data_IF_346596424179
#
_entry.id   IF_346596424179
#
_cell.length_a   1.000
_cell.length_b   1.000
_cell.length_c   1.000
_cell.angle_alpha   90.00
_cell.angle_beta   90.00
_cell.angle_gamma   90.00
#
_symmetry.space_group_name_H-M   'P 1'
#
loop_
_entity.id
_entity.type
_entity.pdbx_description
1 polymer ?
#
# COMPACT_ATOMS: atom_id res chain seq x y z
N UNK A 1 12.58 32.89 22.81
CA UNK A 1 12.74 31.75 21.86
C UNK A 1 12.39 31.56 20.43
N UNK A 2 12.09 32.65 19.56
CA UNK A 2 12.15 32.37 18.46
C UNK A 2 12.79 33.89 17.79
N UNK A 3 14.21 33.55 17.28
CA UNK A 3 15.21 34.63 16.76
C UNK A 3 14.64 34.39 14.82
N UNK A 4 14.15 33.25 15.03
CA UNK A 4 13.49 33.00 13.25
C UNK A 4 12.22 33.04 13.33
N UNK A 5 12.02 33.87 12.13
CA UNK A 5 10.79 34.00 11.17
C UNK A 5 10.37 32.75 10.65
N UNK A 6 8.60 32.34 10.59
CA UNK A 6 8.04 31.68 10.19
C UNK A 6 8.27 31.47 8.82
N UNK A 7 8.41 30.43 7.81
CA UNK A 7 9.04 30.25 6.56
C UNK A 7 7.31 30.32 5.77
N UNK A 8 7.00 31.76 5.42
CA UNK A 8 5.46 31.25 4.74
C UNK A 8 5.10 30.83 3.73
N UNK A 9 6.70 30.55 3.12
CA UNK A 9 6.60 30.02 1.61
C UNK A 9 5.53 28.63 2.08
N UNK A 10 6.35 27.99 3.00
CA UNK A 10 6.12 26.61 3.14
C UNK A 10 4.66 26.14 3.89
N UNK A 11 4.52 26.76 5.11
CA UNK A 11 3.12 27.07 5.84
C UNK A 11 1.76 27.31 3.97
N UNK A 12 1.80 28.07 3.72
CA UNK A 12 1.16 29.01 2.33
C UNK A 12 0.82 27.60 1.59
N UNK A 13 2.17 26.71 1.06
CA UNK A 13 2.19 25.69 0.53
C UNK A 13 1.44 24.42 1.04
N UNK A 14 1.32 24.28 2.21
CA UNK A 14 0.82 23.22 2.89
C UNK A 14 -0.86 23.46 2.96
N UNK A 15 -1.05 25.02 3.11
CA UNK A 15 -2.69 25.37 3.05
C UNK A 15 -3.15 24.89 1.57
N UNK A 16 -2.03 24.78 0.62
CA UNK A 16 -2.61 24.72 -0.68
C UNK A 16 -2.92 23.17 -1.11
N UNK A 17 -1.88 22.51 -0.25
CA UNK A 17 -2.19 21.07 -0.56
C UNK A 17 -3.26 20.81 0.20
N UNK A 18 -3.72 21.34 1.34
CA UNK A 18 -4.97 20.86 2.23
C UNK A 18 -5.85 21.19 1.24
N UNK A 19 -6.23 22.19 0.45
CA UNK A 19 -7.23 22.84 -0.15
C UNK A 19 -7.79 21.71 -1.24
N UNK A 20 -6.51 21.25 -2.05
CA UNK A 20 -6.37 20.14 -3.08
C UNK A 20 -6.95 18.78 -2.58
N UNK A 21 -6.46 18.33 -1.29
CA UNK A 21 -7.08 17.32 -0.62
C UNK A 21 -8.27 17.20 -0.44
N UNK A 22 -8.93 18.38 -0.04
CA UNK A 22 -10.42 18.65 0.65
C UNK A 22 -11.46 18.46 -0.97
N UNK A 23 -11.25 19.37 -2.01
CA UNK A 23 -11.90 19.94 -3.36
C UNK A 23 -11.49 18.74 -4.48
N UNK A 24 -10.62 18.15 -4.26
CA UNK A 24 -10.43 16.68 -5.20
C UNK A 24 -10.95 15.35 -4.40
N UNK A 25 -11.17 14.04 -5.47
CA UNK A 25 -11.34 12.79 -5.08
C UNK A 25 -10.16 12.50 -5.38
N UNK A 26 -9.85 11.71 -4.20
CA UNK A 26 -8.66 10.91 -4.33
C UNK A 26 -8.78 9.47 -4.05
N UNK A 27 -8.24 8.87 -5.40
CA UNK A 27 -8.51 7.14 -5.97
C UNK A 27 -7.04 6.62 -5.60
N UNK A 28 -6.07 7.14 -5.75
CA UNK A 28 -5.01 6.45 -5.71
C UNK A 28 -4.59 5.63 -4.53
N UNK A 29 -4.51 3.80 -4.97
CA UNK A 29 -4.91 3.01 -4.15
C UNK A 29 -3.93 2.91 -3.06
N UNK A 30 -2.79 3.71 -3.06
CA UNK A 30 -1.51 3.38 -2.03
C UNK A 30 -1.88 4.89 -1.15
N UNK A 31 -3.11 5.14 -1.21
CA UNK A 31 -2.86 6.82 -0.56
C UNK A 31 -3.97 6.53 -0.01
N UNK A 32 -4.38 7.43 1.90
CA UNK A 32 -5.38 7.60 2.74
C UNK A 32 -5.05 8.81 3.40
N UNK A 33 -5.93 9.45 4.16
CA UNK A 33 -6.13 10.45 4.78
C UNK A 33 -5.90 9.78 6.48
N UNK A 34 -4.68 10.11 7.12
CA UNK A 34 -4.76 9.89 8.65
C UNK A 34 -5.67 10.76 9.34
N UNK A 35 -5.89 10.03 10.48
CA UNK A 35 -6.35 10.78 12.03
C UNK A 35 -5.42 12.10 12.30
N UNK A 36 -6.38 13.19 12.79
CA UNK A 36 -5.41 14.22 13.46
C UNK A 36 -4.85 14.05 14.65
N UNK A 37 -5.19 12.79 15.29
CA UNK A 37 -4.17 11.92 16.20
C UNK A 37 -2.43 11.85 15.84
N UNK A 38 -2.68 11.37 14.68
CA UNK A 38 -1.60 10.64 13.85
C UNK A 38 -0.66 11.83 13.52
N UNK A 39 -1.50 13.31 12.96
CA UNK A 39 -0.61 14.03 12.38
C UNK A 39 0.29 14.72 13.59
N UNK A 40 -0.68 14.89 14.93
CA UNK A 40 -0.02 15.40 16.03
C UNK A 40 0.88 14.83 16.09
N UNK A 41 0.86 13.44 16.58
CA UNK A 41 2.21 12.29 16.97
C UNK A 41 3.33 12.69 15.70
N UNK A 42 3.06 12.50 14.78
CA UNK A 42 4.53 13.16 14.23
C UNK A 42 4.62 14.31 14.38
N UNK A 43 3.88 15.38 14.44
CA UNK A 43 4.60 17.14 14.28
C UNK A 43 4.58 17.14 15.86
N UNK A 44 5.04 16.46 16.67
CA UNK A 44 5.74 16.18 17.58
C UNK A 44 7.12 16.48 18.20
N UNK A 45 7.21 16.82 19.88
CA UNK A 45 9.19 16.86 20.32
C UNK A 45 9.83 15.83 20.16
N UNK A 46 8.86 14.69 19.91
CA UNK A 46 9.87 13.16 19.75
C UNK A 46 10.65 13.32 18.48
N UNK A 47 10.92 13.88 17.51
CA UNK A 47 11.56 14.05 16.70
C UNK A 47 12.75 14.93 16.69
N UNK A 48 13.30 15.40 17.84
CA UNK A 48 14.21 15.92 18.55
C UNK A 48 15.21 14.36 18.72
N UNK A 49 14.71 13.64 19.57
CA UNK A 49 15.48 12.56 19.94
C UNK A 49 16.24 11.39 19.20
N UNK A 50 17.15 11.56 19.67
CA UNK A 50 18.07 10.13 18.82
C UNK A 50 17.90 9.07 20.24
N UNK A 51 17.58 7.83 18.75
CA UNK A 51 17.48 6.54 19.97
C UNK A 51 18.01 5.32 19.69
N UNK A 52 19.34 5.27 18.71
CA UNK A 52 19.62 4.25 18.14
C UNK A 52 19.80 2.93 19.29
N UNK A 53 19.29 1.80 18.51
CA UNK A 53 18.77 0.48 19.18
C UNK A 53 17.47 0.00 19.15
N UNK A 54 16.87 -0.58 20.81
CA UNK A 54 15.41 -1.07 21.10
C UNK A 54 15.06 -0.71 22.11
N UNK A 55 13.69 -0.94 22.45
CA UNK A 55 13.29 -0.86 24.06
C UNK A 55 14.30 -1.38 25.03
N UNK A 56 14.62 -0.49 25.81
CA UNK A 56 15.36 -1.18 26.81
C UNK A 56 16.64 -1.49 26.82
N UNK A 57 17.83 -1.17 25.35
CA UNK A 57 18.90 -1.88 25.09
C UNK A 57 19.29 -0.15 23.90
N UNK A 58 18.99 0.85 24.55
CA UNK A 58 19.19 1.66 23.60
C UNK A 58 21.03 2.10 23.69
N UNK A 59 21.51 3.03 22.89
CA UNK A 59 22.75 3.06 22.59
C UNK A 59 22.68 4.86 23.28
N UNK A 60 22.03 5.09 23.54
CA UNK A 60 21.75 7.42 23.93
C UNK A 60 20.79 6.83 25.16
N UNK A 61 21.22 7.94 26.48
CA UNK A 61 20.56 8.19 27.46
C UNK A 61 19.16 8.87 27.04
N UNK A 62 18.09 9.01 28.25
CA UNK A 62 17.23 9.60 27.92
C UNK A 62 16.15 9.20 27.10
N UNK A 63 16.08 7.77 26.72
CA UNK A 63 15.14 7.03 26.18
C UNK A 63 13.73 6.52 26.92
N UNK A 64 13.60 7.08 28.15
CA UNK A 64 12.81 6.56 29.18
C UNK A 64 10.88 6.48 28.12
N UNK A 65 10.77 7.70 27.94
CA UNK A 65 9.23 7.90 27.14
C UNK A 65 9.46 7.49 26.11
N UNK A 66 10.81 7.39 24.99
CA UNK A 66 10.41 6.56 23.40
C UNK A 66 10.57 4.88 23.56
N UNK A 67 10.89 4.68 24.52
CA UNK A 67 10.93 3.25 25.20
C UNK A 67 9.34 3.04 25.14
N UNK A 68 8.62 3.98 26.02
CA UNK A 68 7.35 3.27 25.95
C UNK A 68 6.24 3.12 24.46
N UNK A 69 6.67 4.32 24.11
CA UNK A 69 5.92 4.59 22.22
C UNK A 69 6.14 3.32 21.89
N UNK A 70 7.66 3.20 21.56
CA UNK A 70 8.23 2.21 20.44
C UNK A 70 7.24 0.80 21.33
N UNK A 71 7.31 0.73 22.59
CA UNK A 71 7.25 -1.20 22.84
C UNK A 71 5.67 -0.77 22.31
N UNK A 72 5.00 0.53 22.94
CA UNK A 72 3.08 0.35 22.66
C UNK A 72 3.34 -0.11 20.88
N UNK A 73 3.96 0.20 20.15
CA UNK A 73 4.18 0.03 18.57
C UNK A 73 3.89 -1.16 18.41
N UNK A 74 5.28 -1.58 18.60
CA UNK A 74 5.24 -3.33 19.01
C UNK A 74 3.95 -3.99 18.93
N UNK A 75 3.48 -4.11 20.41
CA UNK A 75 2.64 -4.25 21.28
C UNK A 75 1.34 -4.68 20.38
N UNK A 76 0.84 -3.18 20.03
CA UNK A 76 -0.25 -3.13 19.04
C UNK A 76 -0.24 -4.01 18.18
N UNK A 77 0.63 -3.94 17.58
CA UNK A 77 0.79 -4.24 15.69
C UNK A 77 0.80 -5.99 15.77
N UNK A 78 1.88 -6.21 17.15
CA UNK A 78 1.36 -7.91 17.18
C UNK A 78 0.31 -8.07 17.75
N UNK A 79 -0.66 -7.94 18.33
CA UNK A 79 -1.67 -8.29 18.73
C UNK A 79 -3.08 -7.64 17.62
N UNK A 80 -2.45 -6.78 16.80
CA UNK A 80 -3.55 -6.45 15.34
C UNK A 80 -3.22 -7.61 14.27
N UNK A 81 -2.28 -8.47 14.50
CA UNK A 81 -1.92 -9.33 13.33
C UNK A 81 -1.57 -10.57 13.90
N UNK A 82 -1.68 -11.03 15.20
CA UNK A 82 -1.54 -11.89 15.32
C UNK A 82 -0.11 -12.65 15.50
N UNK A 83 1.18 -11.77 15.42
CA UNK A 83 2.41 -11.96 15.32
C UNK A 83 3.03 -12.16 16.26
N UNK A 84 4.09 -13.45 16.50
CA UNK A 84 5.52 -13.08 17.83
C UNK A 84 5.78 -12.52 17.83
N UNK A 85 6.71 -11.68 16.44
CA UNK A 85 7.67 -10.26 16.58
C UNK A 85 6.98 -9.53 15.61
N UNK A 86 7.01 -8.76 16.30
CA UNK A 86 7.58 -7.16 15.66
C UNK A 86 8.81 -6.27 15.44
N UNK A 87 8.74 -5.37 14.39
CA UNK A 87 10.12 -4.42 14.23
C UNK A 87 9.23 -3.35 13.87
N UNK A 88 8.80 -2.06 14.28
CA UNK A 88 8.21 -0.64 13.54
C UNK A 88 8.92 0.24 13.44
N UNK A 89 10.83 -0.08 13.62
CA UNK A 89 11.75 1.15 13.10
C UNK A 89 11.59 1.33 11.48
N UNK A 90 11.52 0.39 10.36
CA UNK A 90 11.50 0.78 9.21
C UNK A 90 10.75 1.69 8.33
N UNK A 91 11.77 2.72 8.07
CA UNK A 91 11.86 4.20 7.50
C UNK A 91 10.21 4.08 6.34
N UNK A 92 10.14 2.98 5.67
CA UNK A 92 9.32 2.95 4.27
C UNK A 92 9.29 1.31 4.22
N UNK A 93 8.15 1.00 3.42
CA UNK A 93 7.99 -0.41 3.08
C UNK A 93 9.24 -1.23 1.92
N UNK A 94 9.93 -0.60 1.47
CA UNK A 94 11.30 -0.87 0.59
C UNK A 94 12.27 -0.97 1.70
N UNK A 95 12.57 -0.41 2.83
CA UNK A 95 13.68 -0.75 3.83
C UNK A 95 13.37 -1.60 4.87
N UNK A 96 11.66 -2.07 4.37
CA UNK A 96 11.17 -3.06 5.59
C UNK A 96 11.58 -4.64 4.43
N UNK A 97 11.21 -4.02 3.07
CA UNK A 97 11.67 -5.64 2.61
C UNK A 97 13.22 -5.58 2.48
N UNK A 98 13.77 -4.77 2.07
CA UNK A 98 15.73 -4.66 2.16
C UNK A 98 15.94 -5.00 3.55
N UNK A 99 15.52 -5.10 4.78
CA UNK A 99 15.77 -5.75 5.92
C UNK A 99 15.89 -7.01 5.67
N UNK A 100 14.07 -7.69 5.62
CA UNK A 100 13.71 -9.43 5.42
C UNK A 100 14.72 -9.88 4.29
N UNK A 101 15.24 -9.43 3.17
CA UNK A 101 16.37 -10.07 2.28
C UNK A 101 17.44 -10.05 2.89
N UNK A 102 17.79 -9.41 3.15
CA UNK A 102 19.28 -9.47 4.39
C UNK A 102 19.07 -10.26 5.60
N UNK A 103 17.94 -10.53 6.01
CA UNK A 103 17.58 -11.60 7.49
C UNK A 103 17.54 -12.72 6.87
N UNK A 104 17.10 -13.33 5.53
CA UNK A 104 16.81 -14.36 4.81
C UNK A 104 17.33 -15.09 3.91
N UNK A 105 18.67 -14.00 3.12
CA UNK A 105 19.18 -15.02 1.99
C UNK A 105 20.48 -14.05 1.77
N UNK A 106 21.68 -14.42 1.08
CA UNK A 106 22.53 -13.40 0.75
C UNK A 106 22.51 -12.85 -0.45
N UNK A 107 23.54 -11.90 -0.95
CA UNK A 107 23.65 -11.45 -1.99
C UNK A 107 23.80 -12.42 -3.04
N UNK A 108 22.92 -12.13 -4.25
CA UNK A 108 22.89 -13.29 -5.39
C UNK A 108 21.99 -13.97 -5.33
N UNK A 109 21.52 -14.47 -3.83
CA UNK A 109 20.32 -15.60 -4.32
C UNK A 109 19.51 -15.57 -5.08
N UNK A 110 19.05 -16.77 -5.63
CA UNK A 110 17.42 -16.32 -6.45
C UNK A 110 16.40 -16.38 -5.56
N UNK A 111 16.00 -15.25 -6.00
CA UNK A 111 14.50 -15.14 -5.26
C UNK A 111 13.11 -15.14 -6.45
N UNK A 112 12.26 -15.87 -5.95
CA UNK A 112 10.61 -16.09 -6.61
C UNK A 112 9.95 -14.52 -6.59
N UNK A 113 9.62 -13.92 -7.18
CA UNK A 113 8.86 -12.73 -6.86
C UNK A 113 7.43 -12.67 -8.03
N UNK A 114 6.72 -11.65 -8.14
CA UNK A 114 5.40 -11.22 -8.90
C UNK A 114 5.76 -10.45 -9.67
N UNK A 115 5.84 -10.97 -11.17
CA UNK A 115 6.04 -9.94 -12.15
C UNK A 115 5.45 -7.93 -11.77
N UNK A 116 6.43 -7.32 -11.98
CA UNK A 116 6.06 -5.79 -11.90
C UNK A 116 4.76 -5.39 -13.09
N UNK A 117 4.65 -6.47 -14.54
CA UNK A 117 3.35 -5.69 -15.38
C UNK A 117 2.07 -6.99 -14.83
N UNK A 118 2.35 -7.61 -13.92
CA UNK A 118 1.31 -8.76 -13.30
C UNK A 118 0.85 -8.06 -11.92
N UNK A 119 1.28 -6.62 -11.62
CA UNK A 119 0.66 -6.30 -9.94
C UNK A 119 1.98 -6.24 -9.03
N UNK A 120 3.50 -6.78 -9.70
CA UNK A 120 4.41 -7.09 -8.50
C UNK A 120 4.61 -5.62 -8.06
N UNK A 121 5.55 -4.84 -7.05
CA UNK A 121 6.10 -4.13 -6.01
C UNK A 121 7.19 -4.10 -6.99
N UNK A 122 7.71 -2.69 -6.63
CA UNK A 122 9.34 -2.49 -7.43
C UNK A 122 10.48 -2.60 -6.94
N UNK A 123 10.05 -2.97 -5.49
CA UNK A 123 10.93 -4.20 -4.23
C UNK A 123 11.31 -5.52 -4.59
N UNK A 124 10.30 -5.77 -6.01
CA UNK A 124 10.40 -7.47 -5.95
C UNK A 124 10.66 -7.72 -7.66
N UNK A 125 12.11 -7.09 -7.26
CA UNK A 125 13.47 -7.66 -7.83
C UNK A 125 13.49 -6.45 -9.63
N UNK A 126 12.79 -5.64 -10.08
CA UNK A 126 12.83 -4.26 -10.41
C UNK A 126 14.41 -3.91 -10.95
N UNK A 127 15.05 -4.22 -12.29
CA UNK A 127 16.12 -3.97 -12.22
C UNK A 127 16.95 -3.00 -11.81
N UNK A 128 16.48 -1.80 -11.77
CA UNK A 128 17.14 -0.34 -11.69
C UNK A 128 16.86 -0.29 -9.49
N UNK A 129 16.23 -1.22 -9.27
CA UNK A 129 16.02 -1.28 -7.23
C UNK A 129 16.82 -1.89 -6.97
N UNK A 130 17.29 -1.73 -5.80
CA UNK A 130 18.06 -2.49 -4.73
C UNK A 130 18.35 -4.18 -4.95
N UNK A 131 16.76 -4.72 -4.64
CA UNK A 131 16.09 -6.00 -5.18
C UNK A 131 16.63 -6.74 -6.29
N UNK A 132 16.55 -5.81 -7.56
CA UNK A 132 17.57 -6.45 -8.44
C UNK A 132 18.46 -6.54 -8.91
N UNK A 133 19.20 -5.79 -8.05
CA UNK A 133 20.74 -5.15 -8.50
C UNK A 133 21.46 -6.52 -7.53
N UNK A 134 20.52 -6.80 -6.03
CA UNK A 134 21.34 -7.18 -5.49
C UNK A 134 21.38 -8.75 -5.42
N UNK A 135 20.06 -9.41 -6.09
CA UNK A 135 18.93 -10.98 -5.79
C UNK A 135 19.14 -11.11 -7.49
N UNK A 136 18.96 -12.78 -8.03
CA UNK A 136 18.63 -13.19 -9.17
C UNK A 136 16.89 -13.07 -8.87
N UNK A 137 16.39 -12.30 -9.36
CA UNK A 137 14.87 -12.35 -9.35
C UNK A 137 14.38 -12.93 -10.62
N UNK A 138 13.47 -14.16 -10.64
CA UNK A 138 12.36 -14.30 -11.71
C UNK A 138 11.10 -14.35 -10.90
N UNK A 139 10.21 -14.39 -12.05
CA UNK A 139 9.08 -13.48 -11.98
C UNK A 139 7.88 -15.04 -12.00
N UNK A 140 6.67 -14.72 -11.40
CA UNK A 140 5.56 -15.34 -11.72
C UNK A 140 4.26 -14.34 -12.22
N UNK A 141 3.21 -15.06 -12.79
CA UNK A 141 2.25 -14.24 -13.06
C UNK A 141 1.10 -14.30 -12.76
N UNK A 142 0.24 -13.76 -13.66
CA UNK A 142 -1.21 -14.44 -13.98
C UNK A 142 -1.36 -14.91 -14.92
N UNK A 143 -2.50 -15.36 -14.60
CA UNK A 143 -2.90 -16.83 -16.02
C UNK A 143 -3.45 -15.73 -17.10
N UNK A 144 -3.23 -15.42 -18.29
CA UNK A 144 -3.94 -14.92 -19.59
C UNK A 144 -5.13 -14.89 -19.62
N UNK A 145 -5.77 -16.03 -19.42
CA UNK A 145 -7.49 -15.88 -19.20
C UNK A 145 -7.98 -15.53 -18.74
N UNK A 146 -7.52 -15.43 -16.94
CA UNK A 146 -8.27 -15.44 -16.04
C UNK A 146 -7.64 -14.05 -15.11
N UNK A 147 -6.74 -13.44 -15.70
CA UNK A 147 -6.12 -13.02 -15.07
C UNK A 147 -5.91 -12.17 -13.87
N UNK A 148 -5.82 -13.65 -12.92
CA UNK A 148 -5.27 -14.33 -11.80
C UNK A 148 -4.39 -14.90 -11.56
N UNK A 149 -3.98 -14.98 -10.53
CA UNK A 149 -2.19 -15.56 -9.61
C UNK A 149 -2.20 -17.13 -10.43
N UNK A 150 -1.48 -17.19 -11.37
CA UNK A 150 -1.34 -19.01 -11.52
C UNK A 150 -0.62 -20.06 -10.62
N UNK A 151 -1.53 -20.68 -9.91
CA UNK A 151 -0.56 -21.30 -8.79
C UNK A 151 -0.01 -22.21 -9.36
N UNK A 152 -0.58 -23.59 -10.26
CA UNK A 152 -0.20 -23.83 -10.93
C UNK A 152 1.46 -23.94 -11.58
N UNK A 153 1.79 -22.64 -12.00
CA UNK A 153 2.59 -22.33 -12.85
C UNK A 153 3.49 -21.94 -12.16
N UNK A 154 3.32 -20.97 -11.15
CA UNK A 154 4.38 -20.35 -9.85
C UNK A 154 4.79 -21.42 -9.08
N UNK A 155 4.68 -22.64 -8.66
CA UNK A 155 4.88 -24.35 -8.63
C UNK A 155 5.76 -24.55 -9.35
N UNK A 156 5.32 -25.05 -10.70
CA UNK A 156 5.94 -25.38 -11.51
C UNK A 156 7.62 -24.25 -11.76
N UNK A 157 7.83 -23.20 -11.71
CA UNK A 157 8.79 -22.10 -11.83
C UNK A 157 9.28 -22.40 -10.28
N UNK A 158 8.82 -22.41 -9.39
CA UNK A 158 9.35 -22.60 -8.10
C UNK A 158 10.10 -23.74 -8.21
N UNK A 159 9.81 -25.19 -8.70
CA UNK A 159 10.25 -26.75 -9.03
C UNK A 159 11.74 -26.55 -9.75
N UNK A 160 11.98 -25.52 -10.48
CA UNK A 160 12.42 -25.57 -11.45
C UNK A 160 13.66 -24.65 -11.33
N UNK A 161 13.40 -23.46 -10.97
CA UNK A 161 13.89 -22.54 -10.48
C UNK A 161 14.92 -22.51 -9.50
N UNK A 162 14.27 -23.37 -8.19
CA UNK A 162 14.56 -23.41 -6.60
C UNK A 162 15.29 -22.17 -5.95
N UNK A 163 14.61 -21.28 -5.83
CA UNK A 163 14.48 -20.14 -5.12
C UNK A 163 14.75 -20.30 -3.67
N UNK A 164 15.72 -19.13 -3.30
CA UNK A 164 15.87 -19.32 -1.80
C UNK A 164 14.72 -18.57 -1.19
N UNK A 165 14.07 -17.77 -1.54
CA UNK A 165 12.93 -17.12 -1.34
C UNK A 165 11.94 -16.99 -2.19
N UNK A 166 10.43 -17.40 -1.70
CA UNK A 166 9.50 -17.27 -2.46
C UNK A 166 8.88 -15.50 -1.94
N UNK A 167 8.25 -14.64 -2.84
CA UNK A 167 7.85 -13.16 -2.22
C UNK A 167 6.51 -13.10 -2.99
N UNK A 168 5.99 -13.14 -2.06
CA UNK A 168 3.91 -12.61 -2.77
C UNK A 168 3.81 -11.32 -1.89
N UNK A 169 2.60 -10.52 -2.85
CA UNK A 169 1.82 -9.53 -2.40
C UNK A 169 2.12 -8.67 -3.78
N UNK A 170 1.41 -7.88 -3.57
CA UNK A 170 1.38 -7.00 -4.82
C UNK A 170 0.55 -5.84 -4.79
N UNK A 171 0.97 -4.56 -5.62
CA UNK A 171 0.71 -3.37 -5.53
C UNK A 171 -0.55 -3.24 -6.65
N UNK A 172 -1.14 -3.40 -7.52
CA UNK A 172 -2.00 -3.43 -8.35
C UNK A 172 -2.70 -5.03 -8.80
N UNK A 173 -3.21 -5.71 -7.86
CA UNK A 173 -3.46 -7.20 -8.14
C UNK A 173 -5.14 -6.93 -7.28
N UNK A 174 -6.08 -6.95 -8.18
CA UNK A 174 -7.70 -7.20 -7.12
C UNK A 174 -8.06 -8.06 -6.39
N UNK A 175 -7.52 -9.12 -6.46
CA UNK A 175 -8.25 -10.49 -6.04
C UNK A 175 -7.12 -11.04 -4.56
N UNK A 176 -8.26 -11.96 -4.50
CA UNK A 176 -7.39 -12.83 -3.25
C UNK A 176 -6.40 -13.66 -3.42
N UNK A 177 -5.01 -12.75 -2.41
CA UNK A 177 -3.81 -14.10 -2.90
C UNK A 177 -3.82 -15.23 -1.61
N UNK A 178 -4.01 -16.49 -2.07
CA UNK A 178 -3.92 -17.50 -1.33
C UNK A 178 -2.85 -18.22 -0.61
N UNK A 179 -2.29 -16.88 0.79
CA UNK A 179 -0.49 -16.96 1.08
C UNK A 179 -0.19 -18.71 1.90
N UNK A 180 -1.67 -19.62 2.23
CA UNK A 180 -1.33 -20.67 2.26
C UNK A 180 -1.19 -21.46 1.42
N UNK A 181 -1.25 -21.57 -0.07
CA UNK A 181 -1.12 -22.48 -0.94
C UNK A 181 0.99 -21.86 -1.21
N UNK A 182 0.61 -21.06 -1.53
CA UNK A 182 2.48 -19.97 -1.90
C UNK A 182 2.78 -20.96 -0.40
N UNK A 183 2.40 -21.15 0.63
CA UNK A 183 3.88 -21.36 1.73
C UNK A 183 4.33 -22.78 1.58
N UNK A 184 2.64 -23.74 1.07
CA UNK A 184 2.74 -25.11 0.75
C UNK A 184 4.22 -25.58 -0.27
N UNK A 185 3.74 -24.36 -1.06
CA UNK A 185 5.17 -24.64 -2.69
C UNK A 185 6.42 -24.21 -2.10
N UNK A 186 6.46 -22.52 -1.25
CA UNK A 186 7.64 -22.74 -0.88
C UNK A 186 8.50 -24.01 0.06
N UNK A 187 7.65 -24.33 1.08
CA UNK A 187 8.28 -25.84 1.64
C UNK A 187 8.56 -26.93 0.91
N UNK A 188 7.94 -26.83 -0.32
CA UNK A 188 8.06 -28.37 -0.69
C UNK A 188 9.40 -27.95 -1.69
N UNK A 189 9.81 -26.86 -2.24
CA UNK A 189 11.32 -26.55 -2.55
C UNK A 189 12.26 -26.03 -1.63
N UNK A 190 11.96 -26.34 -0.49
CA UNK A 190 12.82 -25.98 0.77
C UNK A 190 13.56 -24.12 0.42
N UNK A 191 12.45 -23.06 0.21
CA UNK A 191 12.60 -22.28 0.05
C UNK A 191 11.83 -20.88 1.65
N UNK A 192 12.61 -20.08 1.56
CA UNK A 192 11.75 -19.13 2.62
C UNK A 192 10.88 -18.85 2.08
N UNK A 193 9.63 -18.38 2.88
CA UNK A 193 8.21 -17.81 2.44
C UNK A 193 8.21 -16.16 3.04
N UNK A 194 8.09 -14.99 2.17
CA UNK A 194 8.00 -13.78 2.96
C UNK A 194 6.80 -13.22 1.98
N UNK A 195 5.83 -12.42 2.92
CA UNK A 195 4.68 -11.74 2.50
C UNK A 195 4.76 -10.34 2.51
N UNK A 196 4.51 -9.34 1.38
CA UNK A 196 4.78 -7.82 1.65
C UNK A 196 2.77 -7.43 1.76
N UNK A 197 2.12 -7.32 2.44
CA UNK A 197 1.25 -7.21 2.88
C UNK A 197 1.01 -5.43 2.28
N UNK A 198 1.61 -4.64 2.30
CA UNK A 198 1.36 -3.27 2.36
C UNK A 198 0.18 -2.78 1.88
N UNK A 199 -0.73 -2.99 0.91
CA UNK A 199 -1.60 -2.99 0.01
C UNK A 199 -2.87 -3.09 0.57
N UNK A 200 -2.85 -4.40 1.87
CA UNK A 200 -4.36 -5.36 1.69
C UNK A 200 -3.91 -5.15 3.13
N UNK A 201 -2.98 -4.27 4.34
CA UNK A 201 -2.67 -4.57 5.44
C UNK A 201 -4.06 -4.25 6.20
N UNK A 202 -4.36 -3.21 6.45
CA UNK A 202 -6.03 -3.11 6.74
C UNK A 202 -7.05 -4.08 6.50
N UNK A 203 -6.99 -4.69 5.47
CA UNK A 203 -8.23 -5.75 5.08
C UNK A 203 -7.65 -6.79 5.94
N UNK A 204 -6.63 -7.14 5.86
CA UNK A 204 -5.89 -8.69 6.87
C UNK A 204 -6.33 -8.25 8.30
N UNK A 205 -5.98 -6.55 8.99
CA UNK A 205 -6.06 -6.22 10.47
C UNK A 205 -7.50 -6.90 10.80
N UNK A 206 -8.10 -6.78 9.74
CA UNK A 206 -9.87 -7.14 10.10
C UNK A 206 -10.71 -8.07 9.65
N UNK A 207 -9.52 -9.18 8.97
CA UNK A 207 -10.40 -10.71 8.07
C UNK A 207 -10.78 -10.60 7.48
N UNK A 208 -10.43 -9.12 6.09
CA UNK A 208 -11.57 -8.94 4.78
C UNK A 208 -10.22 -9.53 4.07
N UNK A 209 -9.14 -10.32 4.41
CA UNK A 209 -7.99 -10.64 3.30
C UNK A 209 -7.79 -11.96 4.22
N UNK A 210 -7.18 -13.20 3.66
CA UNK A 210 -6.54 -13.60 4.67
C UNK A 210 -5.33 -13.63 5.36
N UNK A 211 -4.67 -13.67 6.09
CA UNK A 211 -4.21 -13.22 7.61
C UNK A 211 -2.70 -14.61 6.91
N UNK A 212 -1.81 -13.67 6.51
CA UNK A 212 -0.35 -14.43 5.88
C UNK A 212 0.54 -14.71 6.94
N UNK A 213 0.71 -13.88 8.32
CA UNK A 213 1.11 -13.92 9.78
C UNK A 213 1.65 -15.99 10.09
N UNK A 214 -0.05 -16.71 9.98
CA UNK A 214 0.41 -17.91 9.80
C UNK A 214 1.23 -18.88 9.31
N UNK A 215 1.40 -18.33 7.72
CA UNK A 215 2.22 -18.82 7.07
C UNK A 215 3.08 -18.85 6.23
N UNK A 216 3.77 -17.43 6.37
CA UNK A 216 5.34 -16.75 5.78
C UNK A 216 5.96 -16.85 7.22
N UNK A 217 7.42 -16.84 6.86
CA UNK A 217 8.41 -16.66 7.64
C UNK A 217 8.93 -14.89 8.47
N UNK A 218 8.28 -14.48 7.37
CA UNK A 218 8.62 -12.75 7.62
C UNK A 218 7.51 -12.29 6.60
N UNK A 219 6.98 -11.18 7.34
CA UNK A 219 5.19 -10.22 6.73
C UNK A 219 5.94 -9.12 6.80
N UNK A 220 6.11 -8.21 5.91
CA UNK A 220 6.28 -6.73 5.82
C UNK A 220 5.33 -5.98 5.27
N UNK A 221 4.98 -4.63 5.60
CA UNK A 221 3.98 -4.05 5.12
C UNK A 221 4.34 -2.26 5.53
N UNK A 222 3.67 -1.44 4.66
CA UNK A 222 3.33 -0.09 5.01
C UNK A 222 2.81 0.19 6.43
N UNK A 223 2.85 1.40 6.66
CA UNK A 223 1.72 1.84 7.60
C UNK A 223 0.31 2.86 6.99
N UNK A 224 0.66 3.38 5.75
CA UNK A 224 0.15 4.35 5.47
C UNK A 224 -0.82 4.35 4.34
N UNK A 225 -1.30 2.67 3.90
CA UNK A 225 -2.60 2.48 3.05
C UNK A 225 -3.88 2.54 3.55
N UNK A 226 -4.23 0.79 3.30
CA UNK A 226 -5.45 0.53 3.86
C UNK A 226 -5.06 0.65 5.30
N UNK A 227 -4.18 0.28 5.86
CA UNK A 227 -4.03 0.55 7.50
C UNK A 227 -4.12 1.84 8.21
N UNK A 228 -4.02 2.80 7.29
CA UNK A 228 -4.84 4.25 7.65
C UNK A 228 -3.32 5.04 8.29
N UNK A 229 -1.92 4.44 8.71
CA UNK A 229 -1.30 5.01 9.72
C UNK A 229 -0.24 6.21 8.71
N UNK A 230 0.96 6.81 9.96
CA UNK A 230 1.76 7.61 9.12
C UNK A 230 2.45 7.07 7.68
N UNK A 231 3.31 7.36 7.06
CA UNK A 231 4.42 7.01 6.46
C UNK A 231 5.41 6.40 6.90
N UNK A 232 5.76 4.85 6.78
CA UNK A 232 6.58 4.26 7.51
C UNK A 232 6.30 2.69 6.61
N UNK A 233 7.28 2.09 7.15
CA UNK A 233 7.23 0.15 7.19
C UNK A 233 7.27 -0.12 8.64
N UNK A 234 7.11 -1.32 8.79
CA UNK A 234 7.02 -2.58 9.46
C UNK A 234 7.31 -4.00 9.17
N UNK A 235 7.64 -4.68 9.75
CA UNK A 235 8.31 -6.36 9.78
C UNK A 235 7.79 -7.05 10.72
N UNK A 236 6.87 -8.21 10.78
CA UNK A 236 6.44 -8.40 11.87
C UNK A 236 6.97 -10.33 11.16
N UNK A 237 7.00 -11.33 11.76
CA UNK A 237 7.61 -12.05 11.82
C UNK A 237 7.46 -13.65 12.96
N UNK A 238 8.19 -14.68 12.86
CA UNK A 238 8.14 -15.90 14.16
C UNK A 238 9.41 -15.19 15.31
N UNK A 239 9.12 -15.84 16.04
CA UNK A 239 10.23 -15.20 16.90
C UNK A 239 11.59 -15.08 16.35
N UNK A 240 11.84 -16.48 16.20
CA UNK A 240 13.26 -17.39 15.24
C UNK A 240 14.08 -16.46 14.32
N UNK A 241 13.46 -15.47 13.62
CA UNK A 241 13.93 -14.25 12.99
C UNK A 241 14.41 -12.71 13.35
N UNK A 242 13.81 -12.70 14.61
CA UNK A 242 13.68 -11.41 15.49
C UNK A 242 15.45 -10.91 15.56
N UNK A 243 16.28 -11.44 15.84
CA UNK A 243 17.29 -11.14 16.03
C UNK A 243 18.06 -10.58 14.84
N UNK A 244 17.89 -11.35 13.92
CA UNK A 244 18.13 -11.32 12.62
C UNK A 244 17.91 -10.17 11.71
N UNK A 245 16.46 -9.63 12.02
CA UNK A 245 15.36 -8.96 11.37
C UNK A 245 16.06 -7.43 12.43
N UNK A 246 16.22 -7.39 13.63
CA UNK A 246 16.71 -6.25 14.45
C UNK A 246 18.30 -5.73 13.31
N UNK A 247 18.85 -6.94 13.61
CA UNK A 247 20.19 -6.73 13.00
C UNK A 247 20.10 -6.21 11.93
N UNK A 248 19.16 -6.55 10.81
CA UNK A 248 19.16 -6.26 9.54
C UNK A 248 18.76 -4.32 9.57
N UNK A 249 17.90 -4.23 10.27
CA UNK A 249 17.20 -2.66 10.41
C UNK A 249 18.39 -1.61 11.07
N UNK A 250 18.71 -2.04 12.48
CA UNK A 250 19.79 -1.19 13.21
C UNK A 250 20.96 -2.52 13.55
N UNK A 251 22.26 -2.25 13.32
CA UNK A 251 22.99 -1.27 12.35
C UNK A 251 22.85 -1.51 11.09
N UNK A 252 22.29 -2.67 10.45
CA UNK A 252 22.64 -3.11 9.56
C UNK A 252 22.15 -2.12 7.98
N UNK A 253 20.92 -0.95 8.37
CA UNK A 253 20.63 -0.17 6.88
C UNK A 253 20.10 1.17 7.40
N UNK A 254 19.56 1.22 8.72
CA UNK A 254 19.53 2.07 9.78
C UNK A 254 20.23 2.84 10.34
N UNK A 255 20.36 4.08 10.89
CA UNK A 255 20.83 4.53 12.36
C UNK A 255 19.88 4.68 13.66
N UNK A 256 19.32 5.92 13.77
CA UNK A 256 18.10 6.43 14.69
C UNK A 256 17.04 6.06 14.04
N UNK A 257 16.15 5.79 14.89
CA UNK A 257 14.60 5.54 14.65
C UNK A 257 13.87 7.15 14.48
N UNK A 258 12.72 6.97 13.65
CA UNK A 258 12.08 8.26 13.74
C UNK A 258 10.69 8.01 14.50
N UNK A 259 11.24 8.59 15.64
CA UNK A 259 10.41 8.34 16.75
C UNK A 259 8.56 8.64 17.04
N UNK A 260 8.47 10.17 16.29
CA UNK A 260 7.70 10.75 15.94
C UNK A 260 6.93 10.20 15.33
N UNK A 261 7.27 9.41 14.29
CA UNK A 261 6.72 8.30 12.99
C UNK A 261 6.29 7.40 13.78
N UNK A 262 7.08 7.02 14.70
CA UNK A 262 6.97 5.24 15.65
C UNK A 262 5.55 5.42 16.57
N UNK A 263 5.37 7.07 17.08
CA UNK A 263 4.62 7.66 18.04
C UNK A 263 3.13 7.49 16.84
N UNK A 264 3.17 7.91 15.47
CA UNK A 264 2.16 8.36 15.17
C UNK A 264 1.40 6.68 14.34
N UNK A 265 2.37 5.73 14.42
CA UNK A 265 1.85 4.22 13.98
C UNK A 265 1.38 3.68 15.33
N UNK A 266 2.26 3.43 16.66
CA UNK A 266 1.49 3.33 17.68
C UNK A 266 -0.10 4.04 18.22
N UNK A 267 -0.47 5.47 17.47
CA UNK A 267 -1.66 5.53 17.63
C UNK A 267 -2.49 4.89 16.28
N UNK A 268 -2.03 4.78 14.91
CA UNK A 268 -2.98 4.08 13.93
C UNK A 268 -3.16 2.90 14.79
N UNK A 269 -2.37 2.18 14.84
CA UNK A 269 -2.77 0.44 15.69
C UNK A 269 -3.76 0.14 16.50
N UNK A 270 -3.47 1.17 17.11
CA UNK A 270 -4.82 1.80 18.89
C UNK A 270 -5.82 2.04 17.62
N UNK A 271 -6.24 2.54 16.84
CA UNK A 271 -7.11 3.29 16.14
C UNK A 271 -8.01 1.83 15.39
N UNK A 272 -6.82 1.24 14.46
CA UNK A 272 -6.69 -0.44 14.27
C UNK A 272 -7.38 -1.50 14.72
N UNK A 273 -6.95 -1.44 16.15
CA UNK A 273 -7.69 -2.42 16.98
C UNK A 273 -9.43 -2.01 17.57
N UNK A 274 -9.58 -1.16 16.87
CA UNK A 274 -11.28 -0.60 17.44
C UNK A 274 -11.90 -1.42 16.63
N UNK A 275 -13.35 -1.58 16.82
CA UNK A 275 -14.30 -2.16 16.33
C UNK A 275 -14.40 -1.06 14.76
N UNK A 276 -14.95 -0.13 14.97
CA UNK A 276 -14.80 1.02 13.67
C UNK A 276 -13.72 1.06 12.55
N UNK A 277 -12.85 0.67 12.88
CA UNK A 277 -11.86 0.27 11.76
C UNK A 277 -12.29 -1.06 11.16
N UNK A 278 -12.95 -1.78 11.46
CA UNK A 278 -13.75 -3.00 10.90
C UNK A 278 -14.73 -2.65 10.29
N UNK A 279 -15.44 -1.83 10.48
CA UNK A 279 -16.41 -0.96 9.49
C UNK A 279 -16.08 -0.36 8.64
N UNK A 280 -14.95 0.39 9.01
CA UNK A 280 -14.37 1.50 7.82
C UNK A 280 -13.75 0.19 6.60
N UNK A 281 -13.38 -0.82 6.60
CA UNK A 281 -12.61 -1.67 5.88
C UNK A 281 -13.50 -2.76 5.07
N UNK A 282 -14.59 -2.98 6.01
CA UNK A 282 -16.17 -3.57 4.90
C UNK A 282 -16.49 -2.33 4.35
N UNK A 283 -16.67 -1.06 4.39
CA UNK A 283 -16.55 -0.18 3.44
C UNK A 283 -15.89 0.25 2.54
N UNK A 284 -14.77 0.04 2.90
CA UNK A 284 -13.86 0.35 1.83
C UNK A 284 -13.92 -1.05 0.10
N UNK A 285 -14.23 -2.46 1.25
CA UNK A 285 -14.56 -3.43 0.28
C UNK A 285 -15.80 -3.06 -0.79
N UNK A 286 -17.17 -2.60 0.31
CA UNK A 286 -17.95 -2.46 -0.60
C UNK A 286 -18.04 -1.14 -1.94
N UNK A 287 -17.59 -0.30 -1.29
CA UNK A 287 -17.24 0.85 -2.15
C UNK A 287 -16.80 0.12 -3.76
N UNK A 288 -15.58 -0.31 -3.43
CA UNK A 288 -14.33 -1.07 -4.52
C UNK A 288 -15.28 -2.34 -5.10
N UNK A 289 -16.42 -2.97 -4.79
CA UNK A 289 -17.12 -3.68 -5.65
C UNK A 289 -18.13 -2.67 -6.05
N UNK A 290 -18.72 -1.64 -5.74
CA UNK A 290 -19.63 -0.69 -6.21
C UNK A 290 -19.56 -0.57 -6.99
N UNK A 291 -17.60 0.10 -7.27
CA UNK A 291 -17.33 0.79 -8.25
C UNK A 291 -16.76 -0.32 -10.11
N UNK A 292 -17.06 -1.30 -9.37
CA UNK A 292 -16.70 -2.59 -10.65
C UNK A 292 -17.95 -2.42 -11.04
N UNK A 293 -18.92 -2.54 -10.48
CA UNK A 293 -20.79 -2.75 -11.00
C UNK A 293 -20.44 -1.97 -12.16
N UNK A 294 -20.10 -0.62 -11.45
CA UNK A 294 -20.68 0.64 -13.12
C UNK A 294 -20.06 0.36 -14.02
N UNK A 295 -18.69 -0.22 -14.08
CA UNK A 295 -18.07 -0.70 -15.49
C UNK A 295 -18.59 -1.67 -15.97
N UNK A 296 -19.23 -2.76 -16.02
CA UNK A 296 -19.58 -3.62 -16.37
C UNK A 296 -20.04 -3.25 -18.00
N UNK A 297 -19.76 -3.70 -18.71
CA UNK A 297 -20.81 -3.61 -19.95
C UNK A 297 -20.28 -2.15 -20.79
N UNK A 298 -19.35 -1.44 -20.07
CA UNK A 298 -19.01 -0.51 -20.81
C UNK A 298 -17.50 -0.45 -21.27
N UNK A 299 -16.91 0.97 -21.74
CA UNK A 299 -15.78 1.16 -22.56
C UNK A 299 -14.26 0.87 -21.64
N UNK A 300 -14.76 0.69 -20.10
CA UNK A 300 -13.75 0.20 -19.58
C UNK A 300 -14.06 -1.22 -18.47
N UNK A 301 -12.73 -1.90 -18.43
CA UNK A 301 -12.81 -3.54 -18.38
C UNK A 301 -12.02 -3.47 -16.95
N UNK A 302 -12.52 -3.84 -15.79
CA UNK A 302 -11.88 -4.24 -14.53
C UNK A 302 -11.30 -5.44 -14.93
N UNK A 303 -9.71 -5.63 -14.78
CA UNK A 303 -9.12 -6.75 -14.63
C UNK A 303 -9.51 -7.83 -13.74
N UNK A 304 -9.69 -9.15 -14.19
CA UNK A 304 -9.83 -10.35 -13.73
C UNK A 304 -11.67 -10.40 -13.53
N UNK A 305 -12.27 -9.54 -14.02
CA UNK A 305 -13.37 -9.49 -13.82
C UNK A 305 -14.51 -8.13 -12.35
N UNK A 306 -13.68 -7.76 -12.00
CA UNK A 306 -13.70 -7.17 -10.53
C UNK A 306 -12.89 -7.14 -9.45
N UNK A 307 -13.00 -7.12 -8.23
CA UNK A 307 -12.11 -7.08 -6.90
C UNK A 307 -12.90 -7.31 -5.73
N UNK A 308 -11.94 -8.15 -5.19
CA UNK A 308 -11.95 -9.48 -3.85
C UNK A 308 -11.62 -7.70 -2.28
N UNK A 309 -10.95 -6.74 -2.99
CA UNK A 309 -10.34 -5.93 -1.97
C UNK A 309 -10.52 -4.24 -2.31
N UNK A 310 -9.49 -3.54 -1.70
CA UNK A 310 -9.67 -2.09 -1.58
C UNK A 310 -9.06 -1.26 -3.58
N UNK A 311 -8.80 -2.07 -4.30
CA UNK A 311 -8.14 -1.64 -5.34
C UNK A 311 -8.60 -2.22 -6.54
N UNK A 312 -8.99 -1.31 -7.82
CA UNK A 312 -9.45 -1.94 -9.22
C UNK A 312 -7.93 -1.35 -10.16
N UNK A 313 -7.72 -2.43 -10.92
CA UNK A 313 -7.20 -2.36 -11.99
C UNK A 313 -7.89 -2.17 -13.42
N UNK A 314 -7.78 -1.41 -14.06
CA UNK A 314 -9.42 -0.98 -15.36
C UNK A 314 -7.96 -0.86 -16.54
N UNK A 315 -8.48 -1.59 -17.03
CA UNK A 315 -8.52 -1.03 -18.95
C UNK A 315 -9.19 -0.52 -19.90
N UNK A 316 -8.62 0.69 -20.06
CA UNK A 316 -9.46 1.63 -20.97
C UNK A 316 -9.04 1.74 -22.49
N UNK A 317 -8.51 0.71 -23.29
CA UNK A 317 -8.18 0.45 -24.38
C UNK A 317 -9.25 1.45 -25.38
N UNK A 318 -10.75 0.48 -24.70
CA UNK A 318 -11.87 1.09 -25.82
C UNK A 318 -12.21 2.46 -26.18
N UNK A 319 -11.90 3.24 -24.57
CA UNK A 319 -11.75 4.94 -24.55
C UNK A 319 -11.02 5.62 -25.70
N UNK A 320 -10.30 4.77 -26.05
CA UNK A 320 -9.00 5.67 -27.09
C UNK A 320 -7.87 6.00 -26.50
N UNK A 321 -8.16 5.97 -25.46
CA UNK A 321 -7.33 7.29 -24.46
C UNK A 321 -5.92 5.95 -23.46
N UNK A 322 -4.53 6.50 -23.68
CA UNK A 322 -3.73 5.52 -22.85
C UNK A 322 -3.71 5.62 -21.24
N UNK A 323 -3.11 5.49 -20.71
CA UNK A 323 -3.28 5.40 -18.96
C UNK A 323 -2.71 6.94 -18.76
N UNK A 324 -1.88 7.28 -19.28
CA UNK A 324 -1.08 8.81 -19.29
C UNK A 324 -2.56 9.97 -19.40
N UNK A 325 -2.68 9.80 -20.30
CA UNK A 325 -3.58 10.52 -20.77
C UNK A 325 -5.14 11.14 -19.77
N UNK A 326 -5.57 9.28 -19.83
CA UNK A 326 -6.29 9.27 -19.15
C UNK A 326 -6.54 9.97 -17.58
N UNK A 327 -5.38 9.44 -16.74
CA UNK A 327 -4.72 10.14 -15.51
C UNK A 327 -4.59 11.67 -15.44
N UNK A 328 -4.38 12.20 -16.47
CA UNK A 328 -4.13 13.41 -16.90
C UNK A 328 -5.49 14.29 -17.07
N UNK A 329 -6.06 13.31 -17.85
CA UNK A 329 -7.72 14.23 -18.50
C UNK A 329 -8.14 14.32 -16.52
N UNK A 330 -8.19 13.48 -16.11
CA UNK A 330 -9.20 12.70 -14.97
C UNK A 330 -8.45 13.81 -13.84
N UNK A 331 -7.65 14.34 -13.71
CA UNK A 331 -6.82 15.30 -12.81
C UNK A 331 -7.68 17.09 -13.20
N UNK A 332 -7.88 17.01 -14.14
CA UNK A 332 -8.39 18.24 -14.50
C UNK A 332 -9.87 18.63 -14.23
N UNK A 333 -10.59 17.50 -13.63
CA UNK A 333 -11.62 17.21 -13.22
C UNK A 333 -11.84 17.14 -11.78
N UNK A 334 -10.76 17.23 -11.15
CA UNK A 334 -10.53 16.89 -9.64
C UNK A 334 -10.72 15.73 -9.46
N UNK A 335 -10.08 14.32 -9.98
CA UNK A 335 -10.05 13.16 -9.74
C UNK A 335 -9.03 12.72 -10.24
N UNK A 336 -7.77 12.32 -8.72
CA UNK A 336 -6.68 11.79 -8.71
C UNK A 336 -6.30 10.03 -8.62
N UNK A 337 -6.17 9.50 -9.54
CA UNK A 337 -6.00 8.49 -9.52
C UNK A 337 -3.76 8.55 -10.64
N UNK A 338 -3.68 7.08 -10.13
CA UNK A 338 -2.55 6.62 -11.44
C UNK A 338 -2.76 5.88 -12.62
N UNK A 339 -1.76 6.11 -13.41
CA UNK A 339 -1.48 5.09 -14.58
C UNK A 339 -0.65 3.85 -14.38
N UNK A 340 -1.22 2.42 -14.67
CA UNK A 340 -0.97 1.53 -14.58
C UNK A 340 -0.97 0.16 -15.59
N UNK A 341 0.21 -0.48 -15.53
CA UNK A 341 0.33 -1.32 -16.40
C UNK A 341 -0.68 -2.41 -16.37
N UNK A 342 -1.88 -2.99 -17.40
CA UNK A 342 -2.46 -4.14 -16.84
C UNK A 342 -1.77 -5.34 -17.66
N UNK A 343 -1.84 -6.52 -16.83
CA UNK A 343 -1.51 -8.34 -17.22
C UNK A 343 -1.43 -8.67 -19.05
N UNK A 344 0.01 -8.27 -19.66
CA UNK A 344 0.04 -8.27 -20.70
C UNK A 344 0.41 -7.04 -21.64
N UNK A 345 -0.13 -6.37 -21.26
CA UNK A 345 0.24 -4.46 -21.53
C UNK A 345 1.20 -4.70 -22.69
N UNK A 346 0.92 -3.83 -23.88
CA UNK A 346 1.79 -3.58 -25.42
C UNK A 346 1.59 -2.49 -25.36
N UNK A 347 2.11 -1.74 -24.50
CA UNK A 347 2.35 0.05 -23.92
C UNK A 347 3.43 0.04 -23.39
N UNK A 348 4.27 1.17 -23.71
CA UNK A 348 5.49 0.95 -22.64
C UNK A 348 4.83 1.70 -20.96
N UNK A 349 6.24 1.19 -19.97
CA UNK A 349 5.15 1.62 -19.14
C UNK A 349 5.19 3.19 -18.69
N UNK A 350 5.86 4.16 -19.64
CA UNK A 350 5.31 5.75 -19.33
C UNK A 350 4.38 6.19 -20.05
N UNK A 351 3.56 5.09 -20.95
CA UNK A 351 1.74 5.28 -21.42
C UNK A 351 0.77 4.64 -20.44
N UNK A 352 1.06 3.07 -20.54
CA UNK A 352 0.46 1.94 -20.38
C UNK A 352 -1.32 2.08 -20.75
N UNK A 353 -1.83 0.93 -20.52
CA UNK A 353 -3.08 0.82 -20.99
C UNK A 353 -3.99 0.90 -19.98
N UNK A 354 -3.77 1.31 -19.05
CA UNK A 354 -4.90 1.10 -17.97
C UNK A 354 -4.58 2.04 -16.78
N UNK A 355 -5.84 2.14 -15.82
CA UNK A 355 -5.36 3.01 -14.54
C UNK A 355 -5.52 2.25 -13.63
N UNK A 356 -4.93 2.19 -12.27
CA UNK A 356 -5.47 1.94 -10.60
C UNK A 356 -6.03 2.83 -10.28
N UNK A 357 -7.36 2.38 -9.43
CA UNK A 357 -8.40 2.97 -8.92
C UNK A 357 -8.28 2.67 -7.36
N UNK A 358 -8.32 2.93 -5.99
CA UNK A 358 -8.51 2.45 -5.11
C UNK A 358 -9.37 3.39 -4.06
N UNK A 359 -10.53 2.74 -3.02
CA UNK A 359 -11.44 3.31 -2.44
C UNK A 359 -11.05 4.02 -0.36
N UNK A 360 -10.33 3.51 0.01
CA UNK A 360 -9.86 3.65 1.21
C UNK A 360 -9.60 5.27 1.68
N UNK A 361 -9.39 6.01 0.77
CA UNK A 361 -8.89 7.34 0.82
C UNK A 361 -10.43 8.17 0.67
N UNK A 362 -11.33 8.00 -0.34
CA UNK A 362 -12.90 8.32 0.02
C UNK A 362 -13.46 7.31 0.76
N UNK A 363 -13.57 6.41 1.37
CA UNK A 363 -14.14 5.53 2.68
C UNK A 363 -13.65 6.32 3.81
N UNK A 364 -12.32 6.71 3.98
CA UNK A 364 -12.21 7.58 4.93
C UNK A 364 -12.70 8.84 5.35
N UNK A 365 -13.11 9.23 4.03
CA UNK A 365 -14.28 10.73 4.12
C UNK A 365 -15.40 11.04 4.39
N UNK A 366 -15.88 9.25 4.28
CA UNK A 366 -17.68 8.85 4.51
C UNK A 366 -18.26 8.58 3.20
N UNK A 367 -17.76 8.23 2.08
CA UNK A 367 -18.52 8.30 0.79
C UNK A 367 -18.95 6.30 1.03
N UNK A 368 -20.17 5.92 0.93
CA UNK A 368 -20.74 5.13 0.80
C UNK A 368 -20.72 4.41 -0.42
N UNK A 369 -21.40 3.33 -1.38
CA UNK A 369 -21.79 2.86 -2.53
C UNK A 369 -22.39 3.52 -3.80
N UNK A 370 -23.41 4.15 -2.91
CA UNK A 370 -23.71 5.11 -3.72
C UNK A 370 -22.81 5.99 -4.55
N UNK A 371 -22.51 7.29 -3.25
CA UNK A 371 -21.31 7.83 -4.05
C UNK A 371 -20.35 7.22 -4.59
N UNK A 372 -19.64 6.22 -4.35
CA UNK A 372 -18.57 5.19 -4.87
C UNK A 372 -18.85 5.40 -6.28
N UNK A 373 -20.09 4.43 -6.31
CA UNK A 373 -21.23 4.25 -7.86
C UNK A 373 -20.96 5.95 -9.12
N UNK A 374 -21.24 6.58 -8.15
CA UNK A 374 -21.42 8.37 -8.75
C UNK A 374 -20.02 8.58 -9.20
N UNK A 375 -19.34 8.12 -8.54
CA UNK A 375 -17.26 8.74 -8.66
C UNK A 375 -16.66 7.66 -9.92
N UNK A 376 -17.46 6.02 -9.99
CA UNK A 376 -17.32 5.96 -10.90
C UNK A 376 -18.08 6.30 -12.28
N UNK A 377 -19.04 6.51 -12.04
CA UNK A 377 -19.78 7.51 -13.64
C UNK A 377 -19.38 8.31 -13.95
N UNK A 378 -18.56 9.05 -13.06
CA UNK A 378 -17.72 10.29 -13.37
C UNK A 378 -16.58 9.99 -14.05
N UNK A 379 -16.03 8.91 -13.71
CA UNK A 379 -14.68 8.17 -14.14
C UNK A 379 -15.13 7.78 -15.81
N UNK A 380 -16.16 7.12 -15.81
CA UNK A 380 -16.93 6.27 -17.17
C UNK A 380 -17.13 7.99 -18.12
N UNK A 381 -17.61 8.87 -17.84
CA UNK A 381 -18.09 9.94 -18.45
C UNK A 381 -16.85 10.52 -18.91
N UNK A 382 -15.70 11.10 -18.05
CA UNK A 382 -14.88 11.78 -18.28
C UNK A 382 -13.88 10.88 -19.51
N UNK A 383 -14.13 9.51 -19.14
CA UNK A 383 -13.42 8.72 -20.30
C UNK A 383 -13.47 8.73 -21.79
N UNK A 384 -15.01 8.70 -21.55
CA UNK A 384 -15.69 8.47 -22.95
C UNK A 384 -16.07 9.68 -23.78
N UNK A 385 -15.11 11.09 -22.94
CA UNK A 385 -16.24 12.63 -23.66
C UNK A 385 -14.61 13.26 -23.43
N UNK A 386 -13.69 12.76 -23.83
CA UNK A 386 -12.22 13.73 -23.55
C UNK A 386 -12.68 15.01 -24.19
N UNK A 387 -12.97 15.37 -25.51
CA UNK A 387 -13.09 16.98 -26.18
C UNK A 387 -14.10 17.51 -25.83
N UNK A 388 -15.18 16.88 -24.49
CA UNK A 388 -16.52 17.84 -24.90
C UNK A 388 -15.88 18.65 -23.19
N UNK A 389 -15.83 19.59 -23.28
CA UNK A 389 -16.16 20.65 -22.27
C UNK A 389 -17.44 20.75 -21.70
N UNK A 390 -18.64 20.77 -22.27
CA UNK A 390 -19.48 21.27 -21.58
C UNK A 390 -19.43 19.63 -20.42
N UNK A 391 -19.61 18.71 -21.04
CA UNK A 391 -19.47 17.92 -20.42
C UNK A 391 -18.21 17.88 -19.05
N UNK A 392 -17.30 17.87 -19.52
CA UNK A 392 -16.50 17.70 -18.39
C UNK A 392 -16.50 18.86 -17.27
N UNK A 393 -17.34 20.24 -17.40
CA UNK A 393 -17.73 21.16 -16.95
C UNK A 393 -18.70 20.75 -15.58
N UNK A 394 -19.59 19.86 -15.87
CA UNK A 394 -20.54 19.16 -15.37
C UNK A 394 -19.76 18.19 -14.10
N UNK A 395 -18.94 17.32 -15.06
CA UNK A 395 -18.29 16.53 -14.03
C UNK A 395 -17.35 17.14 -12.97
N UNK A 396 -16.78 18.65 -13.40
CA UNK A 396 -16.48 19.39 -11.88
C UNK A 396 -17.14 19.68 -11.08
N UNK A 397 -18.26 20.03 -11.63
CA UNK A 397 -19.59 20.42 -10.34
C UNK A 397 -19.45 19.49 -9.80
N UNK A 398 -20.01 17.96 -10.37
CA UNK A 398 -20.42 17.02 -9.61
C UNK A 398 -19.66 16.74 -8.60
N UNK A 399 -17.73 16.66 -8.93
CA UNK A 399 -17.08 16.01 -7.88
C UNK A 399 -17.05 17.32 -7.09
N UNK A 400 -17.04 18.80 -7.16
CA UNK A 400 -17.11 19.76 -5.89
C UNK A 400 -18.70 19.65 -5.42
N UNK A 401 -19.69 18.79 -5.68
CA UNK A 401 -20.96 18.65 -4.56
C UNK A 401 -20.61 17.53 -3.99
N UNK A 402 -19.85 16.79 -4.32
CA UNK A 402 -19.35 15.11 -3.30
C UNK A 402 -18.18 15.64 -2.79
N UNK A 403 -17.26 16.63 -2.84
CA UNK A 403 -17.00 16.86 -1.77
C UNK A 403 -16.92 17.81 -0.67
N UNK A 404 -17.75 18.83 -1.23
CA UNK A 404 -18.51 19.83 -0.06
C UNK A 404 -19.50 18.96 0.94
N UNK A 405 -20.10 17.74 0.52
CA UNK A 405 -20.78 16.61 1.09
C UNK A 405 -19.94 15.59 1.69
N UNK A 406 -19.10 15.46 1.53
CA UNK A 406 -18.20 14.40 1.85
C UNK A 406 -16.92 15.48 2.74
N UNK A 407 -16.73 15.81 3.62
CA UNK A 407 -15.79 17.12 4.19
C UNK A 407 -14.73 16.15 4.59
N UNK A 408 -13.39 16.60 4.38
CA UNK A 408 -12.26 16.23 4.71
C UNK A 408 -11.69 17.49 6.08
N UNK A 409 -11.37 16.66 7.28
CA UNK A 409 -10.51 17.68 7.87
C UNK A 409 -11.72 18.75 8.65
N UNK A 410 -12.96 18.46 8.70
CA UNK A 410 -13.87 19.63 8.88
C UNK A 410 -14.01 19.95 10.04
#
# INVERSE_FOLDING_TARGET
MSQFTEDKIIFETIEKELHRQQQGIELIASENFVSEGVLRAQGSILTNKYAEGYPGRRYYGGCEYVDVIEQLAIDRVKELFGAEYANVQPHSGSQANMAAYRALVKKGDKILGMDLNHGGHLTHGMGVNFSGQDYQFVSYGVNPETETIDYEELERIAKEEKPQLIVAGASAYPREIDFKRISEIAKEVGAYFMVDMAHIAGLVAKGAHQNPVPYADVVTSTTHKTLRGPRGGLILAKEEFGKKLNSAIFPGIQGGPLEHVIAGKAVAFHEALQPAFGEYIEQVVKNAKAMAEVFEGTAIRAISGGTDNHLLLLDIKETGLNGKEAQELLDTVGITVNKNAIPFDTLPPVKTSGIRVGTAAITTRGFDEAAAKKVAELILTTLTNPENEEVLNSVRQEVKQLTETFKLYA
#
